data_IF_297208464262
#
_entry.id   IF_297208464262
#
_cell.length_a   1.000
_cell.length_b   1.000
_cell.length_c   1.000
_cell.angle_alpha   90.00
_cell.angle_beta   90.00
_cell.angle_gamma   90.00
#
_symmetry.space_group_name_H-M   'P 1'
#
loop_
_entity.id
_entity.type
_entity.pdbx_description
1 polymer ?
#
# COMPACT_ATOMS: atom_id res chain seq x y z
N UNK A 1 7.63 19.74 26.37
CA UNK A 1 8.16 19.51 25.08
C UNK A 1 7.82 18.78 23.98
N UNK A 2 6.83 19.26 22.96
CA UNK A 2 6.78 18.61 21.65
C UNK A 2 8.03 19.02 20.97
N UNK A 3 8.68 17.98 20.66
CA UNK A 3 10.52 17.97 20.10
C UNK A 3 9.89 18.55 18.45
N UNK A 4 11.54 18.63 18.19
CA UNK A 4 11.99 18.78 17.07
C UNK A 4 11.48 17.64 16.18
N UNK A 5 10.60 16.78 16.36
CA UNK A 5 10.06 15.37 16.05
C UNK A 5 9.32 15.97 14.41
N UNK A 6 10.23 15.38 13.34
CA UNK A 6 9.87 15.64 12.14
C UNK A 6 9.72 14.43 11.16
N UNK A 7 9.31 14.08 10.00
CA UNK A 7 9.24 13.04 9.02
C UNK A 7 9.20 13.81 7.43
N UNK A 8 10.19 13.11 6.62
CA UNK A 8 10.07 13.39 5.63
C UNK A 8 9.95 11.84 4.96
N UNK A 9 8.68 11.90 3.89
CA UNK A 9 8.60 10.85 3.11
C UNK A 9 8.09 11.07 1.94
N UNK A 10 8.57 9.95 0.94
CA UNK A 10 8.51 9.56 0.00
C UNK A 10 7.91 8.10 -0.16
N UNK A 11 6.29 8.30 -0.73
CA UNK A 11 5.21 7.60 -0.91
C UNK A 11 4.56 6.97 -2.20
N UNK A 12 3.83 6.08 -2.91
CA UNK A 12 3.44 5.63 -3.88
C UNK A 12 2.24 6.84 -4.56
N UNK A 13 1.87 7.39 -3.48
CA UNK A 13 0.95 8.73 -3.74
C UNK A 13 1.59 10.09 -4.89
N UNK A 14 2.75 10.43 -4.75
CA UNK A 14 3.07 11.23 -4.75
C UNK A 14 4.73 10.75 -6.02
N UNK A 15 5.32 9.78 -6.18
CA UNK A 15 5.95 9.04 -6.56
C UNK A 15 5.94 7.41 -7.35
N UNK A 16 6.32 7.62 -8.92
CA UNK A 16 5.60 5.69 -9.14
C UNK A 16 6.70 5.06 -8.74
N UNK A 17 6.76 3.25 -9.05
CA UNK A 17 8.33 2.33 -8.79
C UNK A 17 9.20 3.05 -9.04
N UNK A 18 9.48 3.62 -10.02
CA UNK A 18 11.17 3.96 -10.68
C UNK A 18 11.63 5.04 -10.02
N UNK A 19 10.85 5.98 -9.57
CA UNK A 19 11.19 7.16 -9.36
C UNK A 19 11.20 6.73 -7.48
N UNK A 20 10.15 5.80 -6.76
CA UNK A 20 10.59 5.38 -4.89
C UNK A 20 12.18 4.27 -5.51
N UNK A 21 11.71 3.79 -6.39
CA UNK A 21 12.99 3.02 -6.59
C UNK A 21 14.43 4.15 -6.25
N UNK A 22 14.54 5.09 -6.64
CA UNK A 22 15.59 5.88 -7.05
C UNK A 22 16.09 6.24 -5.21
N UNK A 23 15.11 6.45 -4.74
CA UNK A 23 15.49 7.00 -3.28
C UNK A 23 15.14 5.80 -1.81
N UNK A 24 15.92 4.53 -2.72
CA UNK A 24 15.21 3.54 -1.76
C UNK A 24 16.86 3.20 -0.54
N UNK A 25 16.63 3.04 0.60
CA UNK A 25 17.69 2.99 1.34
C UNK A 25 17.97 1.85 2.29
N UNK A 26 19.47 1.13 1.40
CA UNK A 26 19.34 -0.18 1.84
C UNK A 26 20.81 -0.37 3.29
N UNK A 27 20.12 -1.46 3.84
CA UNK A 27 21.61 -1.89 5.21
C UNK A 27 22.52 -1.48 5.35
N UNK A 28 23.49 -1.38 4.11
CA UNK A 28 24.74 -1.02 3.86
C UNK A 28 24.87 0.24 4.27
N UNK A 29 23.84 1.51 4.00
CA UNK A 29 23.72 2.45 4.21
C UNK A 29 23.59 3.06 5.66
N UNK A 30 23.06 2.36 6.38
CA UNK A 30 22.52 2.73 7.89
C UNK A 30 24.01 3.00 8.89
N UNK A 31 24.77 2.16 8.59
CA UNK A 31 26.29 2.73 9.56
C UNK A 31 26.62 4.12 9.19
N UNK A 32 26.64 4.57 7.86
CA UNK A 32 27.19 5.81 7.19
C UNK A 32 26.13 7.04 7.51
N UNK A 33 25.08 6.81 7.63
CA UNK A 33 24.24 7.67 7.62
C UNK A 33 23.79 8.37 9.26
N UNK A 34 23.96 7.21 9.98
CA UNK A 34 24.19 6.97 11.33
C UNK A 34 25.21 7.64 12.21
N UNK A 35 25.95 7.46 11.79
CA UNK A 35 27.36 8.63 12.07
C UNK A 35 27.57 9.69 11.63
N UNK A 36 27.06 9.86 10.32
CA UNK A 36 27.09 11.62 9.70
C UNK A 36 26.15 12.39 10.39
N UNK A 37 24.86 12.04 11.30
CA UNK A 37 23.96 12.57 11.81
C UNK A 37 24.47 12.78 13.29
N UNK A 38 24.90 11.68 13.86
CA UNK A 38 25.51 11.95 14.64
C UNK A 38 26.68 12.63 15.24
N UNK A 39 27.59 12.67 14.37
CA UNK A 39 29.28 13.35 14.09
C UNK A 39 28.71 14.93 14.22
N UNK A 40 27.83 15.61 13.61
CA UNK A 40 27.03 16.48 13.83
C UNK A 40 26.26 17.05 14.38
N UNK A 41 26.11 16.06 15.23
CA UNK A 41 25.06 16.20 16.72
C UNK A 41 23.40 17.18 16.15
N UNK A 42 23.02 16.21 15.24
CA UNK A 42 21.91 16.65 14.98
C UNK A 42 20.64 16.31 15.27
N UNK A 43 21.16 15.23 16.47
CA UNK A 43 19.88 14.22 16.97
C UNK A 43 19.99 12.86 16.72
N UNK A 44 18.68 12.34 16.36
CA UNK A 44 18.65 10.78 16.31
C UNK A 44 17.70 11.49 14.60
N UNK A 45 17.88 9.75 14.00
CA UNK A 45 17.29 9.93 12.82
C UNK A 45 17.29 8.53 11.98
N UNK A 46 16.21 7.79 12.06
CA UNK A 46 16.27 6.43 11.14
C UNK A 46 15.49 6.50 9.83
N UNK A 47 15.47 5.30 9.35
CA UNK A 47 15.26 5.58 7.77
C UNK A 47 13.95 4.19 7.42
N UNK A 48 13.03 4.34 7.01
CA UNK A 48 12.29 3.36 6.99
C UNK A 48 11.95 3.39 5.32
N UNK A 49 12.04 2.04 4.54
CA UNK A 49 12.39 1.99 3.51
C UNK A 49 11.67 0.92 2.92
N UNK A 50 10.94 0.65 1.67
CA UNK A 50 10.24 -0.24 1.34
C UNK A 50 9.83 -0.29 -0.19
N UNK A 51 9.00 -0.80 -0.55
CA UNK A 51 8.89 -0.98 -1.98
C UNK A 51 7.89 0.29 -1.88
N UNK A 52 7.26 0.61 -1.66
CA UNK A 52 6.02 1.66 -1.67
C UNK A 52 6.17 3.08 -1.12
N UNK A 53 7.47 2.84 0.24
CA UNK A 53 7.73 4.47 0.52
C UNK A 53 9.06 4.38 0.81
N UNK A 54 9.87 5.74 1.57
CA UNK A 54 10.87 5.77 2.12
C UNK A 54 10.62 7.04 2.89
N UNK A 55 10.70 6.79 4.22
CA UNK A 55 10.29 7.69 5.47
C UNK A 55 11.75 7.86 6.10
N UNK A 56 12.44 9.28 6.47
CA UNK A 56 12.80 9.90 7.44
C UNK A 56 12.46 9.97 8.28
N UNK A 57 12.24 9.64 9.49
CA UNK A 57 12.13 10.17 11.24
C UNK A 57 13.12 10.80 11.56
N UNK A 58 12.98 11.94 12.03
CA UNK A 58 14.23 12.39 12.98
C UNK A 58 13.61 13.63 14.32
N UNK A 59 14.18 13.19 15.04
CA UNK A 59 14.40 14.54 16.48
C UNK A 59 14.55 15.58 16.04
N UNK A 60 15.38 16.32 15.10
CA UNK A 60 16.11 17.46 15.09
C UNK A 60 15.16 18.50 14.12
N UNK A 61 15.61 19.42 14.75
CA UNK A 61 14.79 21.11 13.90
C UNK A 61 15.52 21.21 12.98
N UNK A 62 16.68 20.51 12.53
CA UNK A 62 17.32 21.05 11.65
C UNK A 62 16.93 19.40 10.33
N UNK A 63 15.94 19.12 9.83
CA UNK A 63 15.59 18.39 9.39
C UNK A 63 15.86 18.12 8.09
N UNK A 64 16.18 19.07 7.18
CA UNK A 64 16.46 19.63 5.74
C UNK A 64 17.89 19.22 5.68
N UNK A 65 19.08 19.17 6.91
CA UNK A 65 19.83 18.87 6.55
C UNK A 65 20.14 17.00 6.75
N UNK A 66 19.56 16.95 7.54
CA UNK A 66 19.11 15.45 7.72
C UNK A 66 18.64 15.01 6.48
N UNK A 67 17.96 15.42 5.39
CA UNK A 67 17.61 15.10 4.22
C UNK A 67 18.55 15.44 3.37
N UNK A 68 19.53 16.45 3.71
CA UNK A 68 20.93 16.34 3.03
C UNK A 68 21.77 15.24 3.18
N UNK A 69 21.95 15.30 4.16
CA UNK A 69 22.84 14.38 4.76
C UNK A 69 22.40 12.44 4.29
N UNK A 70 21.09 12.55 4.37
CA UNK A 70 19.97 10.59 3.44
C UNK A 70 20.40 11.19 1.80
N UNK A 71 20.28 12.24 1.61
CA UNK A 71 20.51 11.91 0.00
C UNK A 71 22.03 11.80 -0.55
N UNK A 72 23.07 12.63 0.31
CA UNK A 72 24.62 12.59 0.11
C UNK A 72 25.17 10.63 0.45
N UNK A 73 24.12 10.15 1.03
CA UNK A 73 24.47 8.84 1.26
C UNK A 73 23.79 7.58 0.30
N UNK A 74 22.89 8.23 -0.40
CA UNK A 74 22.33 7.86 -1.22
C UNK A 74 22.54 8.11 -3.04
N UNK A 75 23.62 9.08 -2.88
CA UNK A 75 23.96 9.43 -4.45
C UNK A 75 23.33 10.00 -4.91
N UNK A 76 21.88 11.05 -4.09
CA UNK A 76 21.03 11.83 -5.15
C UNK A 76 20.74 13.14 -4.53
N UNK A 77 20.54 14.12 -5.65
CA UNK A 77 20.34 15.67 -5.31
C UNK A 77 19.13 15.71 -4.43
N UNK A 78 19.56 16.89 -3.19
CA UNK A 78 18.35 16.90 -2.33
C UNK A 78 17.00 17.90 -2.63
N UNK A 79 17.40 18.49 -4.11
CA UNK A 79 16.43 19.25 -4.81
C UNK A 79 15.43 18.03 -5.47
N UNK A 80 15.81 17.10 -6.36
CA UNK A 80 15.04 16.16 -6.75
C UNK A 80 14.42 15.22 -5.52
N UNK A 81 14.92 14.62 -4.55
CA UNK A 81 13.98 14.42 -3.25
C UNK A 81 12.94 15.02 -2.88
N UNK A 82 13.80 16.62 -2.61
CA UNK A 82 12.18 17.42 -1.88
C UNK A 82 10.95 17.39 -3.11
N UNK A 83 11.20 17.36 -3.85
CA UNK A 83 10.42 17.27 -5.51
C UNK A 83 8.73 16.38 -4.87
N UNK A 84 9.54 15.51 -4.50
CA UNK A 84 8.69 14.13 -4.31
C UNK A 84 8.30 13.73 -2.82
N UNK A 85 8.99 14.52 -1.74
CA UNK A 85 9.13 14.42 -0.55
C UNK A 85 7.32 14.92 0.06
N UNK A 86 6.80 14.21 1.39
CA UNK A 86 5.69 15.31 1.89
C UNK A 86 6.81 15.29 3.21
N UNK A 87 6.37 16.81 4.13
CA UNK A 87 7.27 16.72 5.36
C UNK A 87 6.15 17.22 6.23
N UNK A 88 6.31 16.63 7.26
CA UNK A 88 5.77 17.02 8.53
C UNK A 88 6.25 17.01 9.76
N UNK A 89 5.83 18.29 10.91
CA UNK A 89 6.77 18.53 11.54
C UNK A 89 5.84 18.07 12.91
N UNK A 90 6.33 17.96 14.44
CA UNK A 90 5.73 17.67 15.12
C UNK A 90 4.40 16.91 15.52
N UNK A 91 3.27 17.43 16.35
CA UNK A 91 2.45 16.38 16.18
C UNK A 91 1.76 15.89 14.76
N UNK A 92 2.04 16.53 14.14
CA UNK A 92 1.39 16.29 12.05
C UNK A 92 2.59 14.97 12.04
N UNK A 93 3.95 14.61 12.30
CA UNK A 93 4.54 13.83 12.19
C UNK A 93 4.29 12.95 13.02
N UNK A 94 4.05 13.01 14.05
CA UNK A 94 3.31 11.64 15.19
C UNK A 94 2.39 11.06 14.79
N UNK A 95 1.32 11.88 13.86
CA UNK A 95 -0.02 11.83 13.71
C UNK A 95 0.42 10.59 12.14
N UNK A 96 1.15 11.07 11.50
CA UNK A 96 1.40 10.44 10.53
C UNK A 96 2.40 9.19 10.44
N UNK A 97 3.45 8.92 11.62
CA UNK A 97 4.06 7.75 12.07
C UNK A 97 2.99 6.72 12.68
N UNK A 98 2.02 7.29 13.56
CA UNK A 98 0.97 6.42 13.46
C UNK A 98 -0.22 5.55 12.85
N UNK A 99 -0.15 6.83 11.78
CA UNK A 99 -1.40 6.37 10.69
C UNK A 99 -0.73 4.67 9.49
N UNK A 100 0.76 6.04 9.54
CA UNK A 100 1.59 4.42 8.66
C UNK A 100 1.26 3.11 9.32
N UNK A 101 1.60 3.17 11.15
CA UNK A 101 2.09 1.92 11.96
C UNK A 101 0.52 1.17 11.74
N UNK A 102 -0.30 1.72 11.14
CA UNK A 102 -1.25 1.14 11.44
C UNK A 102 -1.95 0.86 10.01
N UNK A 103 -1.40 0.81 8.85
CA UNK A 103 -1.48 0.52 7.96
C UNK A 103 -2.44 1.50 6.79
N UNK A 104 -2.56 2.85 7.90
CA UNK A 104 -3.50 3.74 6.88
C UNK A 104 -3.08 4.44 5.75
N UNK A 105 -2.21 4.51 5.76
CA UNK A 105 -1.29 5.34 4.29
C UNK A 105 -0.53 3.96 3.55
N UNK A 106 -0.82 2.72 3.95
CA UNK A 106 -0.49 1.89 2.76
C UNK A 106 -1.47 1.89 1.73
N UNK A 107 -0.77 1.57 0.47
CA UNK A 107 -1.85 1.11 -0.36
C UNK A 107 -2.57 -0.03 -0.35
N UNK A 108 -2.44 -1.05 0.76
CA UNK A 108 -3.38 -1.53 0.85
C UNK A 108 -3.51 -1.13 2.50
N UNK A 109 -4.89 -0.73 2.38
CA UNK A 109 -5.20 -0.65 3.91
C UNK A 109 -5.11 -1.55 4.74
N UNK A 110 -4.70 -1.20 5.90
CA UNK A 110 -4.49 -2.83 6.72
C UNK A 110 -3.81 -3.50 6.64
N UNK A 111 -2.74 -3.28 6.22
CA UNK A 111 -1.09 -4.25 5.68
C UNK A 111 -0.35 -3.68 7.07
N UNK A 112 -0.50 -4.49 7.89
CA UNK A 112 0.38 -4.64 8.63
C UNK A 112 1.91 -4.94 8.98
N UNK A 113 2.40 -5.23 7.85
CA UNK A 113 3.92 -5.92 7.24
C UNK A 113 4.45 -4.54 8.48
N UNK A 114 3.83 -3.08 7.34
CA UNK A 114 5.02 -1.86 7.92
C UNK A 114 5.53 -1.78 9.13
N UNK A 115 4.45 -2.15 10.34
CA UNK A 115 5.16 -2.12 11.20
C UNK A 115 5.94 -2.91 11.57
N UNK A 116 5.85 -4.28 11.42
CA UNK A 116 7.34 -4.98 11.49
C UNK A 116 8.86 -4.42 10.41
N UNK A 117 8.25 -3.58 9.67
CA UNK A 117 9.54 -3.24 9.01
C UNK A 117 9.90 -1.82 9.47
N UNK A 118 9.04 -1.27 10.08
CA UNK A 118 9.70 0.35 11.04
C UNK A 118 10.16 -0.33 12.56
N UNK A 119 9.73 -1.80 13.02
CA UNK A 119 10.40 -2.06 14.14
C UNK A 119 11.90 -2.62 13.65
N UNK A 120 11.71 -3.16 12.59
CA UNK A 120 13.20 -3.77 12.22
C UNK A 120 14.53 -2.07 11.68
N UNK A 121 13.71 -1.59 11.01
CA UNK A 121 14.65 0.03 10.38
C UNK A 121 14.74 0.51 12.22
N UNK A 122 13.99 0.79 13.08
CA UNK A 122 14.67 1.24 14.33
C UNK A 122 15.38 0.59 14.98
N UNK A 123 15.43 -1.05 15.04
CA UNK A 123 16.39 -2.02 16.05
C UNK A 123 17.83 -2.08 15.45
N UNK A 124 18.35 -1.93 13.88
CA UNK A 124 19.25 -1.47 13.04
C UNK A 124 19.61 -0.49 13.58
N UNK A 125 18.93 0.76 13.26
CA UNK A 125 19.43 2.04 13.46
C UNK A 125 19.95 1.96 15.53
N UNK A 126 19.13 1.69 16.69
CA UNK A 126 19.53 1.38 17.77
C UNK A 126 20.82 0.69 17.98
N UNK A 127 21.35 -0.57 16.99
CA UNK A 127 22.57 -0.99 16.99
C UNK A 127 24.06 -0.25 16.79
N UNK A 128 23.65 0.92 16.13
CA UNK A 128 24.34 1.70 15.30
C UNK A 128 24.55 2.59 16.44
N UNK A 129 23.42 2.91 17.45
CA UNK A 129 23.58 3.65 18.24
C UNK A 129 23.43 3.51 19.66
N UNK A 130 24.59 3.62 20.37
CA UNK A 130 24.60 3.12 21.70
C UNK A 130 23.07 4.11 22.71
N UNK A 131 22.98 4.93 22.69
CA UNK A 131 21.59 5.61 23.50
C UNK A 131 20.90 6.78 22.04
N UNK A 132 19.42 6.04 22.39
CA UNK A 132 18.72 6.81 21.30
C UNK A 132 17.46 7.79 22.22
N UNK A 133 17.13 8.65 21.19
CA UNK A 133 16.38 9.54 22.04
C UNK A 133 15.03 8.88 22.65
N UNK A 134 14.97 9.31 24.11
CA UNK A 134 13.84 8.87 24.47
C UNK A 134 12.77 9.42 23.76
N UNK A 135 12.38 10.31 23.56
CA UNK A 135 10.83 10.58 22.83
C UNK A 135 10.77 9.72 21.43
N UNK A 136 11.62 9.47 20.34
CA UNK A 136 11.72 8.44 19.63
C UNK A 136 11.32 7.70 19.68
N UNK A 137 11.91 6.70 21.11
CA UNK A 137 11.80 5.11 21.85
C UNK A 137 10.50 5.37 22.18
N UNK A 138 9.41 6.87 22.90
CA UNK A 138 8.22 6.35 23.37
C UNK A 138 7.32 6.45 21.94
N UNK A 139 7.64 7.28 20.91
CA UNK A 139 6.81 7.36 19.86
C UNK A 139 6.98 6.10 18.90
N UNK A 140 7.88 5.22 18.88
CA UNK A 140 7.78 4.19 18.24
C UNK A 140 7.53 3.11 18.86
N UNK A 141 7.26 2.80 20.63
CA UNK A 141 6.82 1.92 21.19
C UNK A 141 5.42 2.11 21.19
N UNK A 142 4.78 3.73 21.31
CA UNK A 142 3.38 4.42 21.17
C UNK A 142 2.59 3.57 19.72
N UNK A 143 3.64 3.83 17.96
CA UNK A 143 3.14 3.07 17.12
C UNK A 143 2.77 2.08 17.22
N UNK A 144 3.73 1.05 17.99
CA UNK A 144 3.56 -0.35 18.02
C UNK A 144 2.39 -1.11 18.56
N UNK A 145 2.21 0.06 19.53
CA UNK A 145 0.85 -0.42 20.87
C UNK A 145 -0.76 -0.33 19.88
N UNK A 146 -0.40 1.34 19.08
CA UNK A 146 -1.97 1.66 18.53
C UNK A 146 -2.07 0.79 17.26
N UNK A 147 -0.99 0.68 16.46
CA UNK A 147 -1.06 -1.01 15.28
C UNK A 147 -1.61 -2.19 15.89
N UNK A 148 -1.05 -2.68 16.90
CA UNK A 148 -1.77 -3.83 17.74
C UNK A 148 -3.49 -3.32 17.74
N UNK A 149 -3.39 -2.30 18.45
CA UNK A 149 -5.21 -2.06 19.01
C UNK A 149 -5.55 -2.15 18.24
N UNK A 150 -5.55 -1.23 16.85
CA UNK A 150 -6.04 -1.10 15.32
C UNK A 150 -6.33 -2.22 14.83
N UNK A 151 -5.80 -3.32 14.50
CA UNK A 151 -5.56 -4.57 14.38
C UNK A 151 -6.57 -5.48 15.16
N UNK A 152 -6.62 -5.46 16.51
CA UNK A 152 -7.33 -6.40 16.84
C UNK A 152 -9.19 -5.84 17.41
N UNK A 153 -9.42 -4.39 17.59
CA UNK A 153 -10.13 -3.86 17.81
C UNK A 153 -11.14 -3.21 16.64
N UNK A 154 -10.64 -3.35 15.52
CA UNK A 154 -10.88 -2.86 14.18
C UNK A 154 -11.51 -4.17 13.02
N UNK A 155 -12.08 -3.89 12.03
CA UNK A 155 -12.39 -4.93 11.21
C UNK A 155 -11.18 -4.53 10.07
N UNK A 156 -10.20 -3.79 10.15
CA UNK A 156 -9.37 -3.26 8.65
C UNK A 156 -8.31 -4.06 8.67
N UNK A 157 -8.64 -5.26 9.06
CA UNK A 157 -7.35 -6.25 8.59
C UNK A 157 -7.84 -7.52 8.20
N UNK A 158 -9.10 -7.23 7.36
CA UNK A 158 -9.36 -9.03 6.87
C UNK A 158 -8.45 -9.32 5.96
N UNK A 159 -8.00 -10.67 5.87
CA UNK A 159 -7.19 -10.80 4.73
C UNK A 159 -7.85 -10.74 3.56
N UNK A 160 -9.52 -11.19 3.32
CA UNK A 160 -10.26 -10.29 2.34
C UNK A 160 -9.46 -8.72 1.16
N UNK A 161 -9.41 -8.23 1.92
CA UNK A 161 -9.09 -6.75 1.81
C UNK A 161 -7.24 -6.84 1.10
N UNK A 162 -6.81 -7.75 1.52
CA UNK A 162 -5.20 -8.10 0.86
C UNK A 162 -5.05 -8.72 -0.27
N UNK A 163 -5.94 -9.78 -0.15
CA UNK A 163 -5.91 -10.70 -2.02
C UNK A 163 -6.86 -10.21 -2.63
N UNK A 164 -7.65 -8.93 -2.13
CA UNK A 164 -8.33 -8.19 -3.49
C UNK A 164 -7.89 -7.24 -3.81
N UNK A 165 -7.01 -6.64 -3.14
CA UNK A 165 -5.45 -5.29 -3.54
C UNK A 165 -4.77 -5.91 -4.32
N UNK A 166 -4.42 -7.09 -3.94
CA UNK A 166 -3.28 -7.32 -4.51
C UNK A 166 -3.66 -8.46 -6.07
N UNK A 167 -5.37 -9.21 -6.55
CA UNK A 167 -5.55 -8.75 -7.34
C UNK A 167 -5.97 -7.68 -8.44
N UNK A 168 -6.20 -6.49 -8.12
CA UNK A 168 -6.17 -5.76 -8.49
C UNK A 168 -4.89 -4.51 -9.16
N UNK A 169 -4.00 -4.56 -8.24
CA UNK A 169 -2.74 -4.35 -8.24
C UNK A 169 -1.69 -5.07 -9.87
N UNK A 170 -2.24 -6.85 -9.21
CA UNK A 170 -1.36 -7.34 -10.39
C UNK A 170 -2.09 -6.89 -11.68
N UNK A 171 -3.72 -6.83 -12.24
CA UNK A 171 -3.72 -6.49 -13.06
C UNK A 171 -3.45 -4.96 -13.69
N UNK A 172 -3.84 -3.69 -12.92
CA UNK A 172 -3.08 -2.49 -13.04
C UNK A 172 -1.49 -2.70 -13.75
N UNK A 173 -0.97 -3.71 -12.74
CA UNK A 173 1.03 -3.85 -13.56
C UNK A 173 1.00 -4.42 -14.65
N UNK A 174 0.17 -5.15 -14.76
CA UNK A 174 -0.13 -6.55 -16.13
C UNK A 174 -0.80 -6.32 -17.13
N UNK A 175 -1.95 -5.07 -17.42
CA UNK A 175 -2.98 -4.80 -17.95
C UNK A 175 -2.43 -3.46 -18.60
N UNK A 176 -2.32 -3.51 -20.14
CA UNK A 176 -2.28 -1.52 -20.59
C UNK A 176 -3.51 -1.56 -20.74
N UNK A 177 -3.65 -0.36 -20.94
CA UNK A 177 -4.99 0.46 -21.17
C UNK A 177 -6.44 0.07 -19.90
N UNK A 178 -6.13 -0.17 -19.04
CA UNK A 178 -6.75 -1.09 -18.43
C UNK A 178 -8.37 -0.28 -18.74
N UNK A 179 -8.84 0.87 -18.61
CA UNK A 179 -9.81 1.54 -18.86
C UNK A 179 -10.62 1.15 -20.03
N UNK A 180 -10.05 0.40 -21.08
CA UNK A 180 -10.61 0.04 -22.39
C UNK A 180 -10.94 -0.97 -22.22
N UNK A 181 -10.66 -1.87 -21.40
CA UNK A 181 -10.75 -4.12 -20.72
C UNK A 181 -12.11 -4.12 -20.03
N UNK A 182 -12.81 -4.78 -20.62
CA UNK A 182 -13.65 -5.56 -19.93
C UNK A 182 -13.64 -6.10 -18.67
N UNK A 183 -14.03 -6.32 -18.12
CA UNK A 183 -13.59 -6.88 -16.80
C UNK A 183 -14.76 -7.70 -16.04
N UNK A 184 -14.92 -8.80 -15.71
CA UNK A 184 -16.33 -9.67 -15.40
C UNK A 184 -15.62 -10.01 -14.07
N UNK A 185 -16.56 -9.40 -12.94
CA UNK A 185 -16.01 -10.54 -11.92
C UNK A 185 -17.45 -11.11 -11.08
N UNK A 186 -17.12 -12.72 -10.92
CA UNK A 186 -18.01 -13.35 -10.46
C UNK A 186 -18.05 -13.93 -9.31
N UNK A 187 -19.03 -13.84 -8.71
CA UNK A 187 -19.01 -13.20 -6.73
C UNK A 187 -18.69 -12.35 -6.13
N UNK A 188 -20.19 -11.76 -5.41
CA UNK A 188 -20.08 -10.48 -4.61
C UNK A 188 -19.73 -10.91 -2.92
N UNK A 189 -19.04 -11.84 -2.40
CA UNK A 189 -18.69 -12.10 -1.30
C UNK A 189 -17.68 -10.96 -0.79
N UNK A 190 -17.45 -11.36 0.47
CA UNK A 190 -16.42 -10.30 1.03
C UNK A 190 -15.00 -10.02 0.32
N UNK A 191 -14.86 -10.74 -0.52
CA UNK A 191 -13.33 -10.63 -1.46
C UNK A 191 -13.54 -10.23 -2.64
N UNK A 192 -14.83 -10.58 -3.26
CA UNK A 192 -15.39 -10.25 -5.00
C UNK A 192 -15.79 -8.18 -4.46
N UNK A 193 -16.21 -7.75 -3.29
CA UNK A 193 -16.90 -6.44 -2.80
C UNK A 193 -15.65 -5.66 -2.85
N UNK A 194 -14.44 -6.36 -1.68
CA UNK A 194 -13.61 -5.31 -1.98
C UNK A 194 -12.84 -5.42 -3.37
N UNK A 195 -12.93 -6.27 -4.30
CA UNK A 195 -12.17 -5.90 -5.69
C UNK A 195 -12.83 -5.21 -6.04
N UNK A 196 -14.31 -4.93 -6.27
CA UNK A 196 -14.86 -4.35 -7.14
C UNK A 196 -14.14 -2.48 -6.59
N UNK A 197 -14.70 -2.13 -5.10
CA UNK A 197 -14.01 -1.17 -4.44
C UNK A 197 -12.69 -0.57 -5.00
N UNK A 198 -11.62 -1.67 -4.99
CA UNK A 198 -10.64 -1.30 -5.38
C UNK A 198 -10.16 -0.80 -6.74
N UNK A 199 -10.83 -1.65 -7.70
CA UNK A 199 -11.19 -1.53 -8.96
C UNK A 199 -11.91 -0.18 -9.62
N UNK A 200 -12.27 0.35 -8.43
CA UNK A 200 -13.32 1.57 -8.70
C UNK A 200 -12.60 2.64 -8.61
N UNK A 201 -11.49 2.51 -7.31
CA UNK A 201 -11.10 3.56 -6.39
C UNK A 201 -10.10 3.60 -7.15
N UNK A 202 -9.17 3.02 -8.02
CA UNK A 202 -7.39 2.90 -9.00
C UNK A 202 -7.73 3.01 -10.18
N UNK A 203 -9.16 2.02 -11.43
CA UNK A 203 -9.07 2.75 -12.46
C UNK A 203 -10.53 3.86 -12.28
N UNK A 204 -9.75 4.46 -13.38
CA UNK A 204 -11.02 6.21 -13.61
C UNK A 204 -12.05 4.58 -14.42
N UNK A 205 -13.03 5.52 -14.23
CA UNK A 205 -14.59 4.66 -14.66
C UNK A 205 -13.91 3.08 -15.42
N UNK A 206 -13.83 2.01 -14.03
CA UNK A 206 -13.48 0.60 -14.85
C UNK A 206 -14.90 0.26 -15.94
N UNK A 207 -14.59 -0.51 -16.34
CA UNK A 207 -15.78 -1.78 -17.52
C UNK A 207 -15.96 -2.29 -16.59
N UNK A 208 -16.69 -2.72 -15.73
CA UNK A 208 -17.15 -3.55 -14.77
C UNK A 208 -18.33 -3.69 -15.09
N UNK A 209 -18.26 -5.52 -14.68
CA UNK A 209 -19.69 -5.84 -15.04
C UNK A 209 -20.09 -7.12 -13.69
N UNK A 210 -20.92 -7.44 -12.96
CA UNK A 210 -20.77 -8.29 -11.81
C UNK A 210 -21.55 -9.11 -11.94
N UNK A 211 -21.52 -10.68 -12.12
CA UNK A 211 -22.65 -11.23 -11.24
C UNK A 211 -22.41 -12.52 -10.11
N UNK A 212 -23.68 -12.75 -9.16
CA UNK A 212 -23.85 -13.27 -8.33
C UNK A 212 -25.07 -14.85 -7.98
N UNK A 213 -24.66 -15.54 -7.73
CA UNK A 213 -25.94 -16.45 -7.60
C UNK A 213 -27.04 -15.96 -7.10
N UNK A 214 -26.38 -15.32 -5.36
CA UNK A 214 -27.79 -14.28 -5.14
C UNK A 214 -27.65 -13.15 -5.87
N UNK A 215 -29.10 -12.69 -6.54
CA UNK A 215 -29.17 -11.94 -7.25
C UNK A 215 -29.51 -10.28 -6.56
N UNK A 216 -29.78 -10.18 -5.12
CA UNK A 216 -30.04 -9.77 -4.06
C UNK A 216 -28.66 -8.29 -4.15
N UNK A 217 -27.51 -9.26 -3.55
CA UNK A 217 -26.55 -9.66 -3.38
C UNK A 217 -25.91 -8.50 -4.23
N UNK A 218 -25.76 -8.98 -5.53
CA UNK A 218 -25.45 -8.14 -6.65
C UNK A 218 -25.62 -7.24 -7.20
N UNK A 219 -27.33 -7.09 -6.88
CA UNK A 219 -27.79 -5.76 -7.12
C UNK A 219 -27.28 -4.39 -5.68
N UNK A 220 -27.31 -4.94 -4.78
CA UNK A 220 -26.47 -3.50 -3.84
C UNK A 220 -25.28 -3.26 -4.11
N UNK A 221 -24.23 -4.18 -4.49
CA UNK A 221 -23.47 -3.74 -4.70
C UNK A 221 -22.88 -2.76 -6.51
N UNK A 222 -23.69 -3.16 -7.41
CA UNK A 222 -24.41 -2.54 -8.97
C UNK A 222 -24.89 -1.00 -8.22
N UNK A 223 -25.72 -1.04 -7.19
CA UNK A 223 -26.02 0.31 -6.61
C UNK A 223 -25.34 1.10 -6.42
N UNK A 224 -24.27 0.69 -5.28
CA UNK A 224 -23.41 1.04 -4.30
C UNK A 224 -22.38 2.10 -4.98
N UNK A 225 -21.75 1.57 -6.21
CA UNK A 225 -20.54 1.72 -7.07
C UNK A 225 -21.20 1.88 -8.32
N UNK A 226 -22.25 1.40 -8.84
CA UNK A 226 -22.69 2.24 -10.13
C UNK A 226 -22.31 1.24 -11.25
N UNK A 227 -22.15 0.12 -11.16
CA UNK A 227 -21.82 -0.95 -12.15
C UNK A 227 -23.00 -1.96 -12.24
N UNK A 228 -23.26 -2.19 -13.42
CA UNK A 228 -23.75 -3.14 -14.44
C UNK A 228 -23.74 -4.51 -13.44
N UNK A 229 -25.00 -5.42 -13.48
CA UNK A 229 -24.85 -6.45 -12.75
C UNK A 229 -25.56 -7.50 -13.69
N UNK A 230 -25.26 -9.04 -14.00
CA UNK A 230 -26.06 -9.38 -14.65
C UNK A 230 -26.39 -10.61 -14.10
N UNK A 231 -27.14 -11.23 -15.15
CA UNK A 231 -27.79 -12.60 -14.33
C UNK A 231 -27.18 -13.55 -14.60
N UNK A 232 -26.98 -14.62 -13.23
CA UNK A 232 -25.72 -15.09 -12.91
C UNK A 232 -25.39 -16.50 -14.09
N UNK A 233 -26.44 -16.82 -14.77
CA UNK A 233 -26.52 -17.76 -15.49
C UNK A 233 -26.64 -17.25 -17.46
N UNK A 234 -26.30 -15.98 -17.11
CA UNK A 234 -25.79 -15.44 -18.62
C UNK A 234 -24.38 -15.38 -18.68
N UNK A 235 -23.82 -15.76 -17.40
CA UNK A 235 -22.00 -15.21 -17.46
C UNK A 235 -21.25 -16.00 -18.50
N UNK A 236 -21.31 -16.89 -19.23
CA UNK A 236 -21.11 -17.91 -19.95
C UNK A 236 -20.82 -16.89 -21.41
N UNK A 237 -22.04 -15.89 -21.83
CA UNK A 237 -21.92 -15.27 -22.80
C UNK A 237 -21.30 -14.06 -22.62
N UNK A 238 -21.28 -13.45 -21.62
CA UNK A 238 -20.04 -12.41 -21.43
C UNK A 238 -19.41 -13.02 -21.37
N UNK A 239 -18.84 -13.69 -21.15
CA UNK A 239 -16.93 -14.25 -21.56
C UNK A 239 -16.63 -13.83 -22.57
N UNK A 240 -17.00 -13.93 -24.20
CA UNK A 240 -16.99 -13.37 -25.07
C UNK A 240 -16.23 -12.18 -25.00
N UNK A 241 -17.45 -11.62 -24.15
CA UNK A 241 -17.03 -9.69 -24.22
C UNK A 241 -15.86 -9.50 -23.07
N UNK A 242 -15.76 -10.64 -22.66
CA UNK A 242 -14.95 -10.16 -21.12
C UNK A 242 -13.26 -10.46 -21.61
N UNK A 243 -11.94 -9.25 -21.40
CA UNK A 243 -10.89 -9.36 -21.33
C UNK A 243 -10.23 -9.77 -19.75
N UNK A 244 -10.78 -9.52 -18.61
CA UNK A 244 -10.10 -9.83 -17.48
C UNK A 244 -11.26 -10.45 -16.85
N UNK A 245 -11.42 -11.57 -16.54
CA UNK A 245 -12.24 -12.45 -16.05
C UNK A 245 -11.72 -12.52 -14.32
N UNK A 246 -12.29 -12.28 -13.29
CA UNK A 246 -11.93 -12.12 -11.73
C UNK A 246 -12.92 -13.37 -10.80
N UNK A 247 -12.24 -14.30 -10.46
CA UNK A 247 -13.69 -15.32 -9.63
C UNK A 247 -13.09 -15.12 -8.37
N UNK A 248 -14.28 -14.79 -7.59
CA UNK A 248 -14.37 -14.58 -6.09
C UNK A 248 -15.55 -15.50 -5.50
N UNK A 249 -15.21 -16.40 -5.96
CA UNK A 249 -16.08 -17.35 -5.69
C UNK A 249 -16.17 -18.16 -3.96
N UNK A 250 -16.82 -18.84 -3.53
CA UNK A 250 -16.52 -20.18 -2.80
C UNK A 250 -16.49 -21.43 -3.06
N UNK A 251 -17.36 -21.69 -4.55
CA UNK A 251 -17.43 -22.84 -4.75
C UNK A 251 -16.67 -23.94 -4.29
N UNK A 252 -17.34 -24.88 -4.22
CA UNK A 252 -16.05 -25.87 -4.06
C UNK A 252 -15.89 -26.89 -5.17
N UNK A 253 -16.41 -26.57 -6.25
CA UNK A 253 -16.02 -27.07 -7.59
C UNK A 253 -15.86 -25.70 -8.71
N UNK A 254 -15.22 -26.17 -10.04
CA UNK A 254 -14.43 -24.98 -10.64
C UNK A 254 -15.95 -24.57 -11.67
N UNK A 255 -15.90 -23.30 -11.65
CA UNK A 255 -16.94 -22.88 -12.11
C UNK A 255 -16.57 -22.17 -13.60
N UNK A 256 -15.38 -22.32 -13.84
CA UNK A 256 -14.77 -21.91 -15.18
C UNK A 256 -14.05 -23.51 -15.98
N UNK A 257 -14.36 -23.74 -17.39
CA UNK A 257 -14.15 -24.67 -17.66
C UNK A 257 -13.40 -24.30 -19.09
N UNK A 258 -12.79 -25.56 -19.62
CA UNK A 258 -12.01 -24.90 -21.00
C UNK A 258 -13.02 -25.42 -22.20
N UNK A 259 -14.47 -25.42 -21.98
CA UNK A 259 -15.42 -25.11 -22.68
C UNK A 259 -15.94 -23.95 -23.31
N UNK A 260 -15.68 -22.98 -21.55
CA UNK A 260 -15.94 -21.83 -21.73
C UNK A 260 -15.42 -20.33 -22.32
N UNK A 261 -13.95 -21.27 -22.10
CA UNK A 261 -12.82 -20.19 -23.24
C UNK A 261 -12.32 -20.69 -24.67
N UNK A 262 -13.90 -20.35 -25.42
CA UNK A 262 -13.78 -20.24 -26.45
C UNK A 262 -13.00 -19.37 -27.52
N UNK A 263 -12.54 -19.94 -28.53
CA UNK A 263 -12.07 -18.87 -29.75
C UNK A 263 -10.91 -18.39 -29.62
N UNK A 264 -9.63 -18.70 -29.02
CA UNK A 264 -8.33 -18.12 -29.38
C UNK A 264 -8.18 -16.91 -28.85
N UNK A 265 -9.40 -15.83 -28.17
CA UNK A 265 -9.29 -14.51 -27.04
C UNK A 265 -8.40 -15.08 -26.50
N UNK A 266 -7.51 -13.97 -26.00
CA UNK A 266 -6.82 -13.91 -24.90
C UNK A 266 -7.68 -13.05 -23.88
N UNK A 267 -7.44 -13.97 -22.49
CA UNK A 267 -8.45 -13.69 -21.57
C UNK A 267 -7.13 -13.79 -20.30
N UNK A 268 -6.92 -12.09 -19.67
CA UNK A 268 -6.50 -13.05 -17.75
C UNK A 268 -7.84 -13.52 -16.94
N UNK A 269 -7.42 -14.40 -16.58
CA UNK A 269 -8.20 -15.15 -14.70
C UNK A 269 -7.50 -14.73 -13.90
N UNK A 270 -8.20 -13.73 -13.07
CA UNK A 270 -8.05 -14.09 -11.30
C UNK A 270 -8.40 -15.01 -10.93
N UNK A 271 -8.36 -16.19 -10.01
CA UNK A 271 -9.26 -16.68 -9.01
C UNK A 271 -8.51 -16.37 -7.77
N UNK A 272 -9.59 -16.11 -7.02
CA UNK A 272 -9.53 -15.58 -5.24
C UNK A 272 -10.01 -16.48 -4.61
#
# INVERSE_FOLDING_TARGET
>A
QTSNFAVLSISYEKADVETRGKFAFFDENIKNFVTRIHDENLGDAFVVSTCNRTEIYTTTSNYLFVAEEYCKTIGVNLSDFLQFANIATKEEALNHLFRVAAGLESQIIGDFEIIGQIKKAYARFKKERQNSNPYLERSINSAIQISKRIKNETGISNGAASVSYAAVHYILNNQKRITEKNILLLGVGEIGQNTVENLVKHVYQPKIKIANRTQEKAAKISEKYNIPNIDYNDFEKELENTDILIVATGAKTPIINKSHLKNGKEILIIDL
#
